data_IF_690988892367
#
_entry.id   IF_690988892367
#
_cell.length_a   1.000
_cell.length_b   1.000
_cell.length_c   1.000
_cell.angle_alpha   90.00
_cell.angle_beta   90.00
_cell.angle_gamma   90.00
#
_symmetry.space_group_name_H-M   'P 1'
#
loop_
_entity.id
_entity.type
_entity.pdbx_description
1 polymer ?
#
# COMPACT_ATOMS: atom_id res chain seq x y z
N UNK A 1 14.52 -38.33 -1.51
CA UNK A 1 13.66 -37.92 -2.89
C UNK A 1 13.18 -38.85 -4.06
N UNK A 2 12.06 -40.06 -3.38
CA UNK A 2 11.08 -40.69 -4.04
C UNK A 2 9.96 -40.66 -3.69
N UNK A 3 9.23 -39.61 -3.34
CA UNK A 3 7.54 -39.30 -3.08
C UNK A 3 7.34 -38.70 -4.29
N UNK A 4 7.65 -38.37 -5.13
CA UNK A 4 7.31 -37.25 -6.05
C UNK A 4 6.62 -38.28 -7.68
N UNK A 5 7.57 -39.36 -7.56
CA UNK A 5 7.00 -40.14 -8.76
C UNK A 5 5.32 -40.21 -8.93
N UNK A 6 5.00 -41.47 -7.72
CA UNK A 6 3.39 -42.09 -7.93
C UNK A 6 2.50 -40.93 -7.98
N UNK A 7 2.63 -39.86 -7.79
CA UNK A 7 1.52 -38.68 -8.17
C UNK A 7 2.10 -38.11 -9.65
N UNK A 8 3.01 -38.08 -10.15
CA UNK A 8 2.83 -37.80 -11.46
C UNK A 8 2.45 -39.08 -12.92
N UNK A 9 2.92 -40.33 -12.45
CA UNK A 9 2.23 -41.81 -12.26
C UNK A 9 0.74 -41.99 -12.55
N UNK A 10 -0.07 -41.21 -11.78
CA UNK A 10 -1.38 -41.32 -11.51
C UNK A 10 -1.59 -40.19 -12.45
N UNK A 11 -1.41 -38.93 -12.91
CA UNK A 11 -1.59 -37.78 -13.69
C UNK A 11 -1.55 -38.30 -15.36
N UNK A 12 -0.35 -39.14 -15.36
CA UNK A 12 -0.61 -39.64 -16.73
C UNK A 12 -1.09 -41.00 -16.85
N UNK A 13 -1.80 -41.37 -16.17
CA UNK A 13 -2.18 -42.83 -16.07
C UNK A 13 -4.13 -42.21 -16.71
N UNK A 14 -4.39 -41.18 -15.79
CA UNK A 14 -5.43 -40.81 -16.26
C UNK A 14 -5.90 -39.41 -17.10
N UNK A 15 -4.46 -39.03 -17.74
CA UNK A 15 -4.85 -38.88 -19.15
C UNK A 15 -4.66 -39.75 -20.26
N UNK A 16 -3.98 -41.14 -20.11
CA UNK A 16 -4.36 -42.19 -21.02
C UNK A 16 -5.94 -42.41 -21.16
N UNK A 17 -6.32 -43.13 -19.62
CA UNK A 17 -7.41 -43.29 -19.65
C UNK A 17 -8.81 -42.91 -19.96
N UNK A 18 -8.54 -41.07 -20.23
CA UNK A 18 -9.69 -40.32 -20.43
C UNK A 18 -9.78 -40.46 -21.61
N UNK A 19 -11.46 -40.21 -21.95
CA UNK A 19 -12.26 -39.93 -23.01
C UNK A 19 -11.68 -39.21 -23.73
N UNK A 20 -11.97 -38.62 -24.75
CA UNK A 20 -11.92 -37.57 -26.17
C UNK A 20 -12.44 -36.17 -25.39
N UNK A 21 -13.38 -36.25 -24.91
CA UNK A 21 -14.15 -35.61 -24.19
C UNK A 21 -13.91 -34.93 -23.04
N UNK A 22 -13.44 -36.17 -22.07
CA UNK A 22 -12.73 -35.70 -20.63
C UNK A 22 -11.25 -35.09 -21.33
N UNK A 23 -10.72 -35.30 -22.03
CA UNK A 23 -9.32 -34.58 -22.72
C UNK A 23 -9.20 -32.96 -23.08
N UNK A 24 -10.65 -32.89 -23.42
CA UNK A 24 -10.88 -31.24 -23.42
C UNK A 24 -11.22 -30.87 -22.42
N UNK A 25 -12.36 -31.28 -21.47
CA UNK A 25 -12.77 -30.57 -19.89
C UNK A 25 -11.52 -30.26 -19.24
N UNK A 26 -10.71 -31.43 -19.06
CA UNK A 26 -9.00 -31.06 -18.93
C UNK A 26 -8.56 -30.01 -18.94
N UNK A 27 -8.11 -29.74 -20.74
CA UNK A 27 -7.58 -28.65 -20.79
C UNK A 27 -7.95 -27.47 -20.97
N UNK A 28 -9.61 -27.44 -21.13
CA UNK A 28 -10.18 -25.89 -20.65
C UNK A 28 -9.84 -25.73 -18.98
N UNK A 29 -10.05 -26.72 -18.34
CA UNK A 29 -9.59 -26.26 -16.77
C UNK A 29 -8.23 -26.04 -16.81
N UNK A 30 -7.04 -26.46 -17.19
CA UNK A 30 -6.11 -26.29 -17.00
C UNK A 30 -5.69 -24.83 -17.73
N UNK A 31 -6.32 -24.17 -18.97
CA UNK A 31 -5.94 -22.93 -19.71
C UNK A 31 -6.92 -21.70 -18.33
N UNK A 32 -7.97 -22.15 -17.82
CA UNK A 32 -8.60 -21.41 -17.16
C UNK A 32 -7.79 -21.22 -16.06
N UNK A 33 -7.17 -22.17 -15.05
CA UNK A 33 -6.13 -22.22 -13.93
C UNK A 33 -4.91 -21.05 -14.50
N UNK A 34 -4.40 -21.20 -15.61
CA UNK A 34 -3.08 -20.73 -16.51
C UNK A 34 -3.76 -19.23 -16.50
N UNK A 35 -5.26 -18.62 -16.69
CA UNK A 35 -5.06 -17.35 -17.05
C UNK A 35 -5.66 -16.27 -15.87
N UNK A 36 -6.08 -17.64 -15.08
CA UNK A 36 -6.57 -17.11 -13.82
C UNK A 36 -5.24 -16.76 -12.76
N UNK A 37 -4.15 -17.42 -12.86
CA UNK A 37 -2.90 -17.28 -12.31
C UNK A 37 -2.17 -16.36 -12.89
N UNK A 38 -1.66 -16.46 -14.16
CA UNK A 38 -1.36 -15.58 -14.68
C UNK A 38 -1.98 -13.73 -14.25
N UNK A 39 -3.84 -13.99 -14.43
CA UNK A 39 -3.94 -12.51 -14.55
C UNK A 39 -4.39 -12.17 -13.22
N UNK A 40 -4.15 -12.56 -12.11
CA UNK A 40 -3.91 -12.86 -10.37
C UNK A 40 -2.31 -11.78 -10.53
N UNK A 41 -1.38 -12.84 -11.26
CA UNK A 41 0.02 -12.43 -11.04
C UNK A 41 0.06 -10.53 -11.60
N UNK A 42 -0.67 -10.62 -13.22
CA UNK A 42 -0.38 -9.57 -13.50
C UNK A 42 -1.05 -8.32 -12.92
N UNK A 43 -2.08 -8.38 -12.21
CA UNK A 43 -2.93 -7.79 -11.27
C UNK A 43 -2.19 -7.00 -10.10
N UNK A 44 -1.44 -8.11 -9.32
CA UNK A 44 -0.65 -8.02 -8.63
C UNK A 44 0.60 -7.46 -8.51
N UNK A 45 0.72 -6.68 -9.94
CA UNK A 45 2.11 -6.78 -10.06
C UNK A 45 1.60 -4.50 -10.84
N UNK A 46 0.13 -4.19 -10.30
CA UNK A 46 -0.05 -3.13 -11.09
C UNK A 46 0.98 -2.06 -10.15
N UNK A 47 1.81 -1.09 -10.42
CA UNK A 47 2.60 -0.50 -9.64
C UNK A 47 1.58 1.11 -8.82
N UNK A 48 1.57 0.87 -7.70
CA UNK A 48 0.38 1.77 -6.95
C UNK A 48 1.91 3.17 -6.19
N UNK A 49 1.44 4.00 -7.54
CA UNK A 49 2.62 4.91 -7.11
C UNK A 49 1.77 5.67 -5.61
N UNK A 50 2.74 6.76 -5.03
CA UNK A 50 2.26 7.02 -3.70
C UNK A 50 3.29 8.26 -3.73
N UNK A 51 2.23 9.67 -3.38
CA UNK A 51 2.97 10.81 -3.01
C UNK A 51 4.24 10.81 -1.52
N UNK A 52 5.25 10.20 -2.25
CA UNK A 52 6.66 10.92 -1.32
C UNK A 52 6.70 12.16 -0.97
N UNK A 53 6.51 12.85 -2.16
CA UNK A 53 7.52 14.86 -1.58
C UNK A 53 6.09 15.54 -2.65
N UNK A 54 5.69 16.68 -1.79
CA UNK A 54 4.70 17.33 -2.51
C UNK A 54 4.90 18.60 -2.92
N UNK A 55 4.04 19.79 -3.60
CA UNK A 55 5.07 20.58 -4.19
C UNK A 55 5.35 21.91 -2.96
N UNK A 56 4.70 22.11 -2.27
CA UNK A 56 5.45 22.71 -0.59
C UNK A 56 6.86 22.40 -0.24
N UNK A 57 7.87 21.45 -0.87
CA UNK A 57 8.85 20.88 -0.65
C UNK A 57 9.41 21.19 -2.09
N UNK A 58 8.88 21.84 -2.96
CA UNK A 58 9.86 21.10 -4.80
C UNK A 58 10.93 21.76 -4.65
N UNK A 59 11.13 22.67 -3.84
CA UNK A 59 12.35 23.49 -4.17
C UNK A 59 13.89 22.04 -3.00
N UNK A 60 13.71 20.91 -2.81
CA UNK A 60 14.85 20.23 -2.49
C UNK A 60 14.26 18.69 -2.81
N UNK A 61 12.95 18.74 -3.90
CA UNK A 61 13.18 17.83 -4.50
C UNK A 61 14.30 17.37 -5.44
N UNK A 62 14.92 17.78 -5.80
CA UNK A 62 16.37 17.82 -6.07
C UNK A 62 17.12 16.63 -5.51
N UNK A 63 17.28 16.97 -4.18
CA UNK A 63 18.51 16.12 -3.46
C UNK A 63 18.05 15.38 -3.24
N UNK A 64 16.20 14.85 -3.55
CA UNK A 64 15.36 13.32 -3.22
C UNK A 64 15.85 12.55 -4.53
N UNK A 65 15.72 13.41 -5.64
CA UNK A 65 16.16 12.05 -6.88
C UNK A 65 17.44 11.71 -6.71
N UNK A 66 18.15 12.92 -6.80
CA UNK A 66 19.74 11.91 -6.95
C UNK A 66 19.73 10.73 -5.32
N UNK A 67 19.22 11.00 -4.82
CA UNK A 67 19.18 9.79 -3.65
C UNK A 67 18.39 8.76 -3.66
N UNK A 68 17.49 8.95 -4.84
CA UNK A 68 16.67 7.35 -5.56
C UNK A 68 17.16 6.86 -6.92
N UNK A 69 17.60 7.94 -7.47
CA UNK A 69 18.51 7.09 -8.47
C UNK A 69 19.95 6.70 -7.99
N UNK A 70 20.65 6.67 -6.69
CA UNK A 70 21.69 6.18 -6.58
C UNK A 70 21.32 4.88 -5.52
N UNK A 71 19.37 4.93 -5.18
CA UNK A 71 19.40 3.91 -4.88
C UNK A 71 18.66 2.99 -5.88
N UNK A 72 18.54 2.79 -6.96
CA UNK A 72 17.78 2.33 -7.94
C UNK A 72 16.44 2.45 -8.13
N UNK A 73 15.54 3.15 -7.20
CA UNK A 73 14.51 3.42 -6.84
C UNK A 73 13.53 4.26 -7.86
N UNK A 74 12.38 3.38 -9.03
CA UNK A 74 11.72 4.00 -9.82
C UNK A 74 11.05 5.32 -8.82
N UNK A 75 10.77 6.15 -9.48
CA UNK A 75 10.10 6.92 -9.30
C UNK A 75 9.24 8.24 -10.28
N UNK A 76 8.00 8.97 -10.15
CA UNK A 76 7.70 9.31 -11.28
C UNK A 76 7.25 10.84 -10.94
N UNK A 77 7.36 11.51 -11.79
CA UNK A 77 7.01 13.26 -11.79
C UNK A 77 5.47 13.65 -11.76
N UNK A 78 4.30 13.98 -10.61
CA UNK A 78 3.23 14.31 -11.45
C UNK A 78 2.84 16.38 -10.79
N UNK A 79 1.96 16.69 -11.75
CA UNK A 79 2.12 17.97 -11.74
C UNK A 79 3.14 18.56 -12.43
N UNK A 80 3.18 19.77 -12.01
CA UNK A 80 4.08 20.70 -12.81
C UNK A 80 5.27 20.60 -12.59
N UNK A 81 5.53 19.36 -12.00
CA UNK A 81 7.28 18.84 -10.94
C UNK A 81 6.77 18.76 -9.93
N UNK A 82 5.55 19.52 -8.86
CA UNK A 82 5.78 19.31 -7.83
C UNK A 82 5.80 18.64 -6.38
N UNK A 83 5.15 17.52 -7.51
CA UNK A 83 4.94 16.28 -6.67
C UNK A 83 5.66 15.01 -7.11
N UNK A 84 6.47 14.24 -6.19
CA UNK A 84 7.04 13.05 -6.61
C UNK A 84 6.65 12.26 -6.25
N UNK A 85 6.44 11.34 -6.56
CA UNK A 85 5.66 9.66 -6.61
C UNK A 85 6.92 8.71 -7.02
N UNK A 86 6.54 7.41 -5.65
CA UNK A 86 7.36 6.54 -5.71
C UNK A 86 6.35 5.39 -5.75
N UNK A 87 6.30 3.77 -6.18
CA UNK A 87 6.12 2.67 -6.03
C UNK A 87 5.90 2.27 -4.55
N UNK A 88 4.57 2.01 -3.89
CA UNK A 88 4.11 1.66 -2.60
C UNK A 88 5.07 0.57 -2.35
N UNK A 89 5.78 0.03 -2.61
CA UNK A 89 6.56 -1.25 -2.37
C UNK A 89 8.12 -1.01 -1.50
N UNK A 90 8.72 0.29 -2.87
CA UNK A 90 9.97 0.93 -1.89
C UNK A 90 9.60 2.60 -1.15
N UNK A 91 8.06 2.46 -1.40
CA UNK A 91 7.76 3.60 -0.79
C UNK A 91 8.58 3.79 1.11
N UNK A 92 8.80 2.71 2.14
CA UNK A 92 8.90 2.45 3.33
C UNK A 92 10.81 3.23 3.05
N UNK A 93 11.48 3.11 2.17
CA UNK A 93 13.13 2.88 1.85
C UNK A 93 13.03 4.29 1.49
N UNK A 94 12.58 4.85 -0.11
CA UNK A 94 12.14 6.12 -0.37
C UNK A 94 11.89 7.13 0.80
N UNK A 95 11.20 6.68 1.93
CA UNK A 95 10.82 7.85 3.22
C UNK A 95 12.11 8.37 3.83
N UNK A 96 12.92 7.13 4.02
CA UNK A 96 13.92 6.74 4.96
C UNK A 96 15.20 7.79 4.17
N UNK A 97 15.11 7.73 2.67
CA UNK A 97 16.16 8.40 1.83
C UNK A 97 16.08 9.87 1.46
N UNK A 98 14.34 9.89 1.84
CA UNK A 98 14.03 11.62 1.82
C UNK A 98 14.46 12.31 2.99
N UNK A 99 13.99 11.61 4.02
CA UNK A 99 14.32 12.14 5.65
C UNK A 99 15.42 12.52 5.87
N UNK A 100 16.47 11.58 5.40
CA UNK A 100 18.00 11.33 5.42
C UNK A 100 18.53 13.01 4.51
N UNK A 101 17.58 13.18 3.54
CA UNK A 101 18.16 14.43 2.92
C UNK A 101 17.36 15.56 3.15
N UNK A 102 16.87 16.23 4.34
CA UNK A 102 15.95 16.83 4.89
C UNK A 102 14.77 17.46 4.73
N UNK A 103 14.52 16.46 3.73
CA UNK A 103 12.79 17.06 3.23
C UNK A 103 11.67 15.84 4.08
N UNK A 104 10.62 16.80 4.22
CA UNK A 104 9.53 15.67 5.59
C UNK A 104 8.62 15.38 4.60
N UNK A 105 8.71 13.78 4.05
CA UNK A 105 7.87 12.72 3.11
C UNK A 105 6.53 13.53 3.66
N UNK A 106 5.60 14.23 2.46
CA UNK A 106 4.59 14.64 2.68
C UNK A 106 3.86 13.99 2.39
N UNK A 107 3.23 12.90 2.75
CA UNK A 107 2.30 12.18 3.57
C UNK A 107 2.33 11.23 4.44
N UNK A 108 1.37 11.29 5.23
CA UNK A 108 1.29 10.38 6.55
C UNK A 108 0.35 9.29 4.91
N UNK A 109 1.65 8.03 4.71
CA UNK A 109 0.89 6.74 4.06
C UNK A 109 -0.13 6.00 5.10
N UNK A 110 -1.02 6.26 5.64
CA UNK A 110 -2.10 5.47 6.66
C UNK A 110 -2.24 4.69 5.36
N UNK A 111 -1.52 3.70 5.49
CA UNK A 111 -2.03 1.83 4.91
C UNK A 111 -3.50 1.95 5.17
N UNK A 112 -4.15 2.02 3.83
CA UNK A 112 -5.70 1.75 3.73
C UNK A 112 -6.51 1.21 5.52
N UNK A 113 -6.82 1.87 6.19
CA UNK A 113 -7.10 1.71 7.29
C UNK A 113 -8.95 0.72 7.04
N UNK A 114 -8.41 -0.73 6.85
CA UNK A 114 -9.76 -1.51 6.22
C UNK A 114 -10.02 -1.27 7.90
N UNK A 115 -9.75 -1.31 9.29
CA UNK A 115 -10.47 -1.09 10.54
C UNK A 115 -11.12 0.48 10.34
N UNK A 116 -11.24 1.04 9.51
CA UNK A 116 -12.24 2.38 9.20
C UNK A 116 -14.12 1.70 9.47
N UNK A 117 -13.92 0.68 8.60
CA UNK A 117 -15.61 0.14 8.50
C UNK A 117 -15.79 -1.25 8.86
N UNK A 118 -14.46 -2.43 9.21
CA UNK A 118 -14.30 -3.53 9.32
C UNK A 118 -13.85 -3.58 11.21
N UNK A 119 -13.46 -2.24 11.85
CA UNK A 119 -13.09 -2.63 12.91
C UNK A 119 -13.83 -2.18 14.11
N UNK A 120 -13.43 -2.84 15.06
CA UNK A 120 -13.95 -2.69 16.48
C UNK A 120 -14.56 -1.92 17.39
N UNK A 121 -15.73 -2.08 17.88
CA UNK A 121 -16.45 -0.70 18.36
C UNK A 121 -15.02 0.06 18.70
N UNK A 122 -14.53 -0.86 19.93
CA UNK A 122 -13.50 0.09 20.63
C UNK A 122 -12.74 1.16 19.63
N UNK A 123 -11.94 0.51 18.35
CA UNK A 123 -11.18 1.01 17.48
C UNK A 123 -11.40 2.15 16.97
N UNK A 124 -12.71 2.08 16.43
CA UNK A 124 -14.02 3.52 16.26
C UNK A 124 -13.91 4.35 16.89
N UNK A 125 -14.19 3.95 17.94
CA UNK A 125 -14.03 5.30 19.28
C UNK A 125 -12.53 6.05 19.33
N UNK A 126 -11.85 4.90 19.10
CA UNK A 126 -10.52 5.77 19.32
C UNK A 126 -10.21 6.32 18.14
N UNK A 127 -10.23 6.21 16.98
CA UNK A 127 -10.17 7.04 15.59
C UNK A 127 -11.42 8.34 15.87
N UNK A 128 -12.75 7.99 15.90
CA UNK A 128 -13.49 9.41 16.37
C UNK A 128 -13.14 10.22 17.39
N UNK A 129 -11.80 9.64 18.32
CA UNK A 129 -11.49 10.42 19.51
C UNK A 129 -10.06 11.20 19.09
N UNK A 130 -9.07 10.60 17.99
CA UNK A 130 -8.15 10.98 17.24
C UNK A 130 -8.67 12.17 16.35
N UNK A 131 -9.56 11.93 15.60
CA UNK A 131 -10.13 12.81 14.66
C UNK A 131 -10.48 14.23 15.38
N UNK A 132 -11.46 14.24 16.25
CA UNK A 132 -11.31 15.02 17.54
C UNK A 132 -10.65 15.87 17.36
N UNK A 133 -9.38 15.29 18.44
CA UNK A 133 -8.41 16.11 18.89
C UNK A 133 -7.56 16.93 17.56
N UNK A 134 -7.55 15.91 16.73
CA UNK A 134 -7.00 16.84 15.17
C UNK A 134 -7.56 17.95 15.02
N UNK A 135 -9.22 18.51 15.10
CA UNK A 135 -9.96 18.86 14.51
C UNK A 135 -10.24 20.44 15.64
N UNK A 136 -9.99 20.09 16.83
CA UNK A 136 -9.53 20.93 17.78
C UNK A 136 -7.86 21.80 17.51
N UNK A 137 -7.23 20.90 17.73
CA UNK A 137 -5.92 21.50 17.23
C UNK A 137 -6.13 22.17 16.27
N UNK A 138 -6.16 21.66 14.80
CA UNK A 138 -6.72 23.09 13.74
C UNK A 138 -7.24 24.06 14.09
N UNK A 139 -8.04 23.90 15.03
CA UNK A 139 -9.53 25.16 15.45
C UNK A 139 -8.28 26.11 16.05
N UNK A 140 -7.42 25.76 17.38
CA UNK A 140 -6.17 26.11 18.37
C UNK A 140 -5.62 27.06 17.37
N UNK A 141 -4.81 26.34 15.87
CA UNK A 141 -4.02 27.17 15.45
C UNK A 141 -4.64 27.99 14.32
N UNK A 142 -5.60 28.26 14.19
CA UNK A 142 -6.61 29.58 14.02
C UNK A 142 -5.94 31.25 14.67
N UNK A 143 -5.77 31.23 15.80
CA UNK A 143 -5.79 32.06 16.84
C UNK A 143 -4.34 32.45 16.30
N UNK A 144 -4.02 34.10 15.64
CA UNK A 144 -2.85 34.26 15.35
C UNK A 144 -1.46 34.19 15.74
N UNK A 145 -1.67 33.82 17.55
CA UNK A 145 -0.22 33.76 18.40
C UNK A 145 0.09 32.27 18.70
N UNK A 146 -0.82 31.50 17.42
CA UNK A 146 -0.29 30.21 18.30
C UNK A 146 -0.09 29.51 17.16
N UNK A 147 1.32 29.43 17.23
CA UNK A 147 2.67 28.57 15.75
C UNK A 147 1.93 27.02 16.26
N UNK A 148 2.04 26.52 17.13
CA UNK A 148 1.86 24.82 17.27
C UNK A 148 1.23 24.40 18.88
N UNK A 149 0.01 23.89 18.49
CA UNK A 149 -1.22 22.97 19.43
C UNK A 149 -0.66 21.60 19.22
N UNK A 150 -1.10 21.18 20.76
CA UNK A 150 -1.25 19.85 20.62
C UNK A 150 -2.57 19.60 21.52
N UNK A 151 -3.61 18.10 21.38
CA UNK A 151 -5.04 18.09 22.05
C UNK A 151 -5.02 17.31 22.83
N UNK A 152 -5.39 16.61 23.77
CA UNK A 152 -5.24 15.57 24.42
C UNK A 152 -6.02 15.35 25.14
N UNK A 153 -7.05 15.53 24.32
CA UNK A 153 -8.95 14.62 24.77
C UNK A 153 -9.36 13.72 25.69
N UNK A 154 -9.77 13.41 26.94
CA UNK A 154 -9.45 12.71 27.43
C UNK A 154 -11.23 11.95 27.72
N UNK A 155 -11.84 11.21 27.12
CA UNK A 155 -12.84 11.32 26.88
C UNK A 155 -13.44 9.82 27.86
N UNK A 156 -13.82 9.47 29.39
CA UNK A 156 -14.04 8.49 29.43
C UNK A 156 -15.38 7.28 28.81
N UNK A 157 -14.87 6.17 28.70
CA UNK A 157 -16.32 5.36 28.21
C UNK A 157 -17.53 6.02 29.23
N UNK A 158 -18.45 5.61 28.47
CA UNK A 158 -20.18 5.96 28.62
C UNK A 158 -20.11 5.16 30.08
N UNK A 159 -20.01 5.37 31.34
CA UNK A 159 -20.90 4.48 31.99
C UNK A 159 -21.99 3.78 31.81
N UNK A 160 -22.62 2.71 32.89
CA UNK A 160 -23.45 2.00 32.52
C UNK A 160 -24.61 3.21 32.56
#
# INVERSE_FOLDING_TARGET
MKSFKPHIDSLLKIWQDSSPTARIGILLLAAICAVSIGGVGYWSVQPNFVVLVSETESDKVDKVIDALDKAGIEYELSGAGGNLLVDKRDYARARLLARNNGVSSSAEYSSGSLGGAFGSPTERRNLARMQKQHNLAATIKKITIVDHADVHLNLPDKGP
#
